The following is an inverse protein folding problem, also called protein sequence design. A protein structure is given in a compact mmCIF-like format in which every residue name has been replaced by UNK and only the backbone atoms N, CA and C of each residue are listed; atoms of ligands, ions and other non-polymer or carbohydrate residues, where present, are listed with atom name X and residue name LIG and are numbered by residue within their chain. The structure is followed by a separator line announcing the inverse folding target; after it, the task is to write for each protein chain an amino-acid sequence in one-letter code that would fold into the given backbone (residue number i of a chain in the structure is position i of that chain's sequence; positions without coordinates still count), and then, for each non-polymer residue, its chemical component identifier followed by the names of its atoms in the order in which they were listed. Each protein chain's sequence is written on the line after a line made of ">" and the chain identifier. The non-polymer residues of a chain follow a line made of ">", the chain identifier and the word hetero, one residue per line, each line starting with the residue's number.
data_IF_915721853768
#
_entry.id   IF_915721853768
#
_cell.length_a   1.000
_cell.length_b   1.000
_cell.length_c   1.000
_cell.angle_alpha   90.00
_cell.angle_beta   90.00
_cell.angle_gamma   90.00
#
_symmetry.space_group_name_H-M   'P 1'
#
loop_
_entity.id
_entity.type
_entity.pdbx_description
1 polymer ?
#
# COMPACT_ATOMS: atom_id res chain seq x y z
N UNK A 1 -3.42 -18.51 -0.19
CA UNK A 1 -3.72 -18.28 -1.32
C UNK A 1 -3.77 -17.16 -1.50
N UNK A 2 -2.11 -16.93 -2.24
CA UNK A 2 -2.20 -14.80 -2.61
C UNK A 2 -3.56 -14.42 -2.86
N UNK A 3 -4.50 -13.72 -2.52
CA UNK A 3 -5.17 -13.06 -3.09
C UNK A 3 -5.10 -12.29 -4.52
N UNK A 4 -5.91 -12.38 -5.33
CA UNK A 4 -5.51 -11.62 -6.49
C UNK A 4 -5.30 -9.78 -6.63
N UNK A 5 -5.68 -9.54 -5.50
CA UNK A 5 -5.31 -7.83 -4.72
C UNK A 5 -4.01 -7.86 -4.47
N UNK A 6 -3.14 -8.80 -3.51
CA UNK A 6 -1.74 -8.72 -3.32
C UNK A 6 -1.13 -8.74 -4.31
N UNK A 7 -1.36 -9.63 -5.59
CA UNK A 7 -0.64 -10.03 -6.81
C UNK A 7 -0.60 -8.51 -7.55
N UNK A 8 -1.76 -7.80 -7.62
CA UNK A 8 -1.86 -6.11 -7.90
C UNK A 8 -1.40 -5.05 -6.71
N UNK A 9 -1.07 -5.24 -6.10
CA UNK A 9 -0.52 -4.00 -5.52
C UNK A 9 0.97 -4.60 -5.26
N UNK A 10 1.70 -5.43 -5.56
CA UNK A 10 2.99 -5.74 -6.07
C UNK A 10 3.34 -5.19 -7.09
N UNK A 11 2.49 -5.80 -8.25
CA UNK A 11 2.97 -5.33 -9.54
C UNK A 11 2.95 -3.81 -9.77
N UNK A 12 1.77 -2.93 -8.67
CA UNK A 12 2.02 -1.82 -8.55
C UNK A 12 3.07 -0.63 -8.07
N UNK A 13 4.06 -1.54 -6.78
CA UNK A 13 5.01 -1.23 -6.56
C UNK A 13 6.07 -1.41 -6.66
N UNK A 14 6.42 -2.40 -8.09
CA UNK A 14 7.59 -2.55 -8.72
C UNK A 14 7.74 -1.41 -9.85
N UNK A 15 6.32 -1.25 -10.64
CA UNK A 15 6.12 -0.35 -11.31
C UNK A 15 6.53 1.17 -10.78
N UNK A 16 6.83 1.57 -9.30
CA UNK A 16 7.18 2.34 -8.91
C UNK A 16 5.41 3.34 -8.72
N UNK A 17 4.44 2.84 -8.89
CA UNK A 17 2.51 3.45 -8.81
C UNK A 17 2.50 2.96 -7.62
N UNK A 18 3.12 3.75 -6.82
CA UNK A 18 2.83 3.67 -5.14
C UNK A 18 1.07 3.84 -4.80
N UNK A 19 1.00 5.03 -5.11
CA UNK A 19 -0.98 5.35 -4.69
C UNK A 19 -1.53 4.03 -5.31
N UNK A 20 -1.56 4.22 -6.51
CA UNK A 20 -2.31 2.65 -6.67
C UNK A 20 -2.30 1.59 -6.43
N UNK A 21 -0.80 1.14 -5.63
CA UNK A 21 -1.02 0.30 -4.95
C UNK A 21 -1.49 0.12 -3.69
N UNK A 22 -1.26 1.84 -3.09
CA UNK A 22 -2.49 1.65 -1.80
C UNK A 22 -3.74 1.98 -2.03
N UNK A 23 -4.47 2.40 -3.34
CA UNK A 23 -5.78 2.53 -3.37
C UNK A 23 -6.38 0.79 -3.27
N UNK A 24 -5.49 0.02 -4.06
CA UNK A 24 -5.57 -2.06 -4.19
C UNK A 24 -5.92 -2.27 -2.57
N UNK A 25 -4.80 -1.89 -1.96
CA UNK A 25 -4.42 -2.80 -0.91
C UNK A 25 -5.92 -1.88 0.13
N UNK A 26 -6.08 -0.52 0.73
CA UNK A 26 -6.67 -0.15 1.07
C UNK A 26 -8.21 -0.16 1.05
N UNK A 27 -8.54 -0.60 -0.64
CA UNK A 27 -9.97 -1.13 -1.02
C UNK A 27 -9.95 -2.78 -0.50
N UNK A 28 -8.76 -3.70 -0.73
CA UNK A 28 -8.68 -5.06 -0.23
C UNK A 28 -9.25 -5.11 1.38
N UNK A 29 -9.16 -4.23 2.28
CA UNK A 29 -9.27 -4.03 3.62
C UNK A 29 -7.50 -5.11 3.99
N UNK A 30 -6.59 -4.66 3.37
CA UNK A 30 -5.86 -5.70 3.71
C UNK A 30 -4.18 -4.85 4.34
N UNK A 31 -4.69 -5.04 5.55
CA UNK A 31 -3.50 -4.12 6.60
C UNK A 31 -2.07 -4.62 6.42
N UNK A 32 -1.73 -5.76 6.22
CA UNK A 32 -0.41 -6.13 5.96
C UNK A 32 -0.55 -5.26 4.41
N UNK A 33 -1.25 -5.50 3.26
CA UNK A 33 -0.67 -4.44 2.20
C UNK A 33 -0.17 -3.44 2.45
N UNK A 34 -1.30 -2.79 3.34
CA UNK A 34 -0.72 -1.28 3.23
C UNK A 34 0.04 -0.75 4.11
N UNK A 35 0.94 -1.67 4.78
CA UNK A 35 1.64 -1.69 5.80
C UNK A 35 3.16 -1.91 5.24
N UNK A 36 2.83 -3.10 3.79
CA UNK A 36 3.82 -3.18 2.87
C UNK A 36 4.19 -1.86 1.45
N UNK A 37 3.21 -0.74 1.60
CA UNK A 37 2.86 -0.25 0.83
C UNK A 37 3.77 1.07 1.46
N UNK A 38 3.80 1.47 2.51
CA UNK A 38 3.86 2.55 3.56
C UNK A 38 5.35 2.13 3.31
N UNK A 39 5.69 1.14 3.72
CA UNK A 39 7.81 0.57 3.65
C UNK A 39 7.94 1.05 2.54
N UNK A 40 7.33 0.59 1.54
CA UNK A 40 7.83 0.47 0.03
C UNK A 40 7.86 2.38 -0.36
N UNK A 41 6.85 3.04 0.18
CA UNK A 41 6.56 4.56 -0.11
C UNK A 41 7.99 5.26 0.54
N UNK A 42 8.23 5.03 2.10
CA UNK A 42 9.12 5.60 3.01
C UNK A 42 10.90 5.22 2.12
N UNK A 43 10.83 3.85 1.59
CA UNK A 43 11.93 4.08 0.64
C UNK A 43 12.25 4.33 -0.57
N UNK A 44 11.12 4.72 -1.45
CA UNK A 44 10.58 5.72 -2.64
C UNK A 44 10.65 7.30 -2.11
N UNK A 45 11.14 7.19 -0.68
CA UNK A 45 10.91 8.98 -0.32
C UNK A 45 9.44 9.63 -0.53
N UNK A 46 8.24 8.27 -1.08
CA UNK A 46 6.64 9.08 -1.43
C UNK A 46 5.91 9.52 -0.23
N UNK A 47 6.27 10.52 0.14
CA UNK A 47 5.96 11.04 1.92
C UNK A 47 4.26 10.94 1.39
N UNK A 48 4.18 11.87 0.52
CA UNK A 48 2.12 11.91 0.19
C UNK A 48 1.85 10.15 0.44
N UNK A 49 2.17 9.19 -0.03
CA UNK A 49 1.36 7.95 -0.17
C UNK A 49 1.53 7.17 1.39
N UNK A 50 2.94 7.43 2.05
CA UNK A 50 3.43 7.34 3.24
C UNK A 50 1.94 7.58 4.19
N UNK A 51 1.93 9.04 4.28
CA UNK A 51 0.87 9.70 5.00
C UNK A 51 -0.56 9.25 4.85
N UNK A 52 -0.85 8.90 3.69
CA UNK A 52 -2.49 8.03 3.42
C UNK A 52 -2.31 6.95 3.65
N UNK A 53 -1.22 5.78 4.17
CA UNK A 53 -1.07 4.81 4.50
C UNK A 53 -1.08 4.73 6.03
N UNK A 54 -0.27 5.81 6.47
CA UNK A 54 -0.66 5.81 7.81
C UNK A 54 -1.82 6.17 8.57
N UNK A 55 -2.52 7.39 7.95
CA UNK A 55 -4.05 7.34 8.19
C UNK A 55 -5.09 6.46 7.60
N UNK A 56 -4.41 5.92 7.17
CA UNK A 56 -5.49 4.44 7.32
C UNK A 56 -5.20 3.67 7.92
N UNK A 57 -4.32 3.39 8.30
CA UNK A 57 -3.71 2.17 9.62
C UNK A 57 -4.40 2.84 10.54
N UNK A 58 -4.27 4.37 10.88
CA UNK A 58 -4.69 4.76 12.14
C UNK A 58 -6.41 4.23 12.38
N UNK A 59 -7.04 4.20 10.81
CA UNK A 59 -8.41 3.42 11.33
C UNK A 59 -8.51 1.90 11.73
N UNK A 60 -7.77 1.39 11.64
CA UNK A 60 -7.73 -0.07 11.49
C UNK A 60 -6.22 -0.42 13.45
N UNK A 61 -6.28 0.65 13.69
CA UNK A 61 -5.72 -0.01 15.17
C UNK A 61 -6.43 0.90 16.40
#
# INVERSE_FOLDING_TARGET
>A
MLTSSHRKVLACVVCGRLKSAFQIASRSGSVADVQYVAHQALHANALPVLDMCKQWLSQYM
#
